data_IF_134452939895
#
_entry.id   IF_134452939895
#
_cell.length_a   1.000
_cell.length_b   1.000
_cell.length_c   1.000
_cell.angle_alpha   90.00
_cell.angle_beta   90.00
_cell.angle_gamma   90.00
#
_symmetry.space_group_name_H-M   'P 1'
#
loop_
_entity.id
_entity.type
_entity.pdbx_description
1 polymer ?
#
# COMPACT_ATOMS: atom_id res chain seq x y z
N UNK A 1 -0.99 -62.67 -16.11
CA UNK A 1 -0.24 -61.89 -14.92
C UNK A 1 0.27 -60.33 -15.34
N UNK A 2 0.30 -60.31 -16.50
CA UNK A 2 0.66 -58.83 -16.63
C UNK A 2 0.05 -57.42 -16.55
N UNK A 3 -0.98 -57.70 -16.18
CA UNK A 3 -1.67 -56.43 -16.71
C UNK A 3 -2.17 -55.68 -15.38
N UNK A 4 -2.50 -56.44 -14.63
CA UNK A 4 -2.83 -55.52 -12.83
C UNK A 4 -1.37 -55.04 -12.58
N UNK A 5 -0.26 -54.43 -13.05
CA UNK A 5 0.45 -53.86 -12.06
C UNK A 5 0.63 -52.59 -12.95
N UNK A 6 0.23 -52.15 -14.10
CA UNK A 6 0.19 -51.47 -15.06
C UNK A 6 -0.47 -50.20 -15.10
N UNK A 7 -2.19 -51.14 -14.71
CA UNK A 7 -3.22 -50.56 -14.20
C UNK A 7 -3.25 -49.97 -12.81
N UNK A 8 -2.08 -50.13 -11.93
CA UNK A 8 -2.27 -49.47 -10.63
C UNK A 8 -1.15 -48.30 -10.76
N UNK A 9 0.31 -49.23 -11.34
CA UNK A 9 0.77 -47.53 -11.32
C UNK A 9 0.23 -46.22 -12.67
N UNK A 10 -0.73 -46.55 -13.10
CA UNK A 10 -1.73 -45.71 -13.70
C UNK A 10 -2.41 -44.35 -12.71
N UNK A 11 -2.86 -45.54 -12.25
CA UNK A 11 -4.05 -44.87 -11.21
C UNK A 11 -3.17 -44.07 -9.91
N UNK A 12 -1.94 -44.71 -9.60
CA UNK A 12 -0.90 -43.36 -9.02
C UNK A 12 -0.72 -42.79 -9.86
N UNK A 13 0.07 -42.53 -10.63
CA UNK A 13 0.49 -41.32 -11.46
C UNK A 13 -0.91 -40.48 -11.72
N UNK A 14 -2.35 -40.82 -12.30
CA UNK A 14 -3.31 -40.16 -11.94
C UNK A 14 -3.88 -39.47 -10.88
N UNK A 15 -3.29 -40.11 -10.03
CA UNK A 15 -3.70 -39.52 -8.25
C UNK A 15 -2.88 -38.62 -7.70
N UNK A 16 -1.49 -38.74 -8.64
CA UNK A 16 0.04 -37.30 -8.45
C UNK A 16 -0.04 -36.73 -9.08
N UNK A 17 -0.79 -36.61 -10.79
CA UNK A 17 -1.08 -35.35 -11.04
C UNK A 17 -2.23 -34.38 -10.29
N UNK A 18 -3.31 -35.45 -10.17
CA UNK A 18 -4.31 -34.18 -9.33
C UNK A 18 -3.82 -33.43 -8.21
N UNK A 19 -3.08 -34.04 -7.21
CA UNK A 19 -2.80 -33.76 -6.32
C UNK A 19 -1.85 -32.51 -6.55
N UNK A 20 -0.62 -32.56 -7.74
CA UNK A 20 -0.27 -31.31 -8.02
C UNK A 20 -0.91 -30.28 -8.62
N UNK A 21 -2.11 -30.85 -9.33
CA UNK A 21 -3.06 -29.68 -10.03
C UNK A 21 -4.00 -29.29 -8.77
N UNK A 22 -4.30 -29.74 -7.23
CA UNK A 22 -4.89 -29.08 -6.61
C UNK A 22 -3.40 -28.09 -5.76
N UNK A 23 -2.79 -28.10 -5.56
CA UNK A 23 -1.23 -27.41 -5.45
C UNK A 23 -1.28 -26.12 -6.40
N UNK A 24 -0.96 -26.41 -7.19
CA UNK A 24 -1.19 -24.77 -8.24
C UNK A 24 -2.21 -23.85 -7.88
N UNK A 25 -3.49 -23.49 -7.28
CA UNK A 25 -3.97 -23.09 -7.34
C UNK A 25 -4.07 -22.02 -6.40
N UNK A 26 -3.13 -22.00 -5.34
CA UNK A 26 -2.83 -20.89 -4.66
C UNK A 26 -2.09 -20.05 -4.67
N UNK A 27 -2.46 -19.23 -5.87
CA UNK A 27 -1.94 -17.59 -5.70
C UNK A 27 -3.37 -16.90 -5.49
N UNK A 28 -3.05 -16.78 -4.09
CA UNK A 28 -4.06 -15.88 -3.27
C UNK A 28 -3.34 -14.15 -3.94
N UNK A 29 -3.69 -14.09 -4.94
CA UNK A 29 -3.24 -12.12 -5.33
C UNK A 29 -4.23 -11.43 -3.77
N UNK A 30 -3.50 -11.14 -2.94
CA UNK A 30 -3.75 -9.70 -2.43
C UNK A 30 -3.42 -8.58 -3.17
N UNK A 31 -5.04 -8.35 -3.66
CA UNK A 31 -5.69 -7.21 -4.23
C UNK A 31 -5.06 -5.92 -3.33
N UNK A 32 -4.24 -5.30 -3.76
CA UNK A 32 -3.93 -4.16 -2.84
C UNK A 32 -4.59 -3.37 -2.69
N UNK A 33 -6.21 -3.52 -2.08
CA UNK A 33 -7.16 -2.56 -2.21
C UNK A 33 -6.60 -0.79 -0.73
N UNK A 34 -6.12 -1.44 -0.36
CA UNK A 34 -5.37 -0.32 0.56
C UNK A 34 -4.13 0.99 0.13
N UNK A 35 -3.95 0.64 -1.01
CA UNK A 35 -3.18 1.48 -1.43
C UNK A 35 -3.42 2.71 -1.96
N UNK A 36 -3.35 3.84 -1.40
CA UNK A 36 -3.35 5.28 -1.64
C UNK A 36 -2.82 5.89 -2.29
N UNK A 37 -1.54 5.99 -2.79
CA UNK A 37 -0.38 6.63 -3.14
C UNK A 37 1.02 5.96 -3.23
N UNK A 38 1.97 7.03 -4.03
CA UNK A 38 3.50 6.48 -3.91
C UNK A 38 4.44 7.21 -3.64
N UNK A 39 5.60 7.02 -3.68
CA UNK A 39 6.68 7.84 -3.50
C UNK A 39 7.06 8.26 -4.71
N UNK A 40 6.95 10.03 -4.99
CA UNK A 40 7.69 10.41 -6.54
C UNK A 40 9.22 10.85 -5.98
N UNK A 41 9.70 11.26 -4.91
CA UNK A 41 10.75 11.98 -4.70
C UNK A 41 11.17 11.34 -2.78
N UNK A 42 12.48 11.67 -3.48
CA UNK A 42 13.22 11.03 -1.57
C UNK A 42 14.83 11.79 -2.05
N UNK A 43 15.10 12.22 -0.74
CA UNK A 43 16.77 12.57 -1.04
C UNK A 43 16.66 12.16 1.09
N UNK A 44 17.50 11.35 1.27
CA UNK A 44 17.67 10.73 2.83
C UNK A 44 17.11 9.79 2.44
N UNK A 45 16.67 9.20 4.04
CA UNK A 45 16.05 7.78 4.87
C UNK A 45 14.66 8.10 4.87
N UNK A 46 13.28 7.39 4.46
CA UNK A 46 11.95 7.54 4.37
C UNK A 46 11.77 6.08 5.10
N UNK A 47 10.90 5.87 6.00
CA UNK A 47 10.31 4.97 6.70
C UNK A 47 8.99 4.93 7.08
N UNK A 48 7.99 3.75 6.35
CA UNK A 48 7.02 3.33 6.76
C UNK A 48 6.60 2.11 7.79
N UNK A 49 6.41 2.68 8.75
CA UNK A 49 5.41 1.72 9.94
C UNK A 49 4.00 1.66 10.05
N UNK A 50 3.93 0.12 9.77
CA UNK A 50 2.67 -0.13 9.81
C UNK A 50 2.02 0.04 11.40
N UNK A 51 0.41 -0.46 11.51
CA UNK A 51 0.33 -0.67 12.60
C UNK A 51 0.43 -1.60 13.54
N UNK A 52 1.57 -3.24 12.95
CA UNK A 52 1.82 -4.28 13.15
C UNK A 52 3.04 -3.83 14.32
N UNK A 53 3.77 -2.46 13.81
CA UNK A 53 4.66 -1.99 13.99
C UNK A 53 5.93 -2.18 13.53
N UNK A 54 5.66 -2.95 12.09
CA UNK A 54 6.77 -3.23 10.99
C UNK A 54 7.24 -2.26 10.49
N UNK A 55 8.35 -2.04 9.69
CA UNK A 55 9.45 -0.97 9.78
C UNK A 55 9.57 -0.89 7.98
N UNK A 56 9.38 -0.40 7.15
CA UNK A 56 10.07 -0.64 6.08
C UNK A 56 10.45 0.53 5.01
N UNK A 57 12.30 0.97 4.99
CA UNK A 57 12.34 1.76 3.83
C UNK A 57 11.28 1.33 2.73
N UNK A 58 11.23 3.40 2.17
CA UNK A 58 10.90 3.48 1.25
C UNK A 58 12.03 4.01 0.01
N UNK A 59 11.34 3.54 -0.53
CA UNK A 59 12.10 3.84 -1.97
C UNK A 59 11.31 4.60 -3.20
N UNK A 60 12.05 5.48 -3.99
CA UNK A 60 10.82 5.97 -5.42
C UNK A 60 10.39 4.85 -5.43
N UNK A 61 8.91 5.30 -5.85
CA UNK A 61 8.06 4.74 -6.38
C UNK A 61 7.30 3.35 -5.59
N UNK A 62 7.95 3.30 -4.42
CA UNK A 62 6.82 2.58 -3.53
C UNK A 62 5.63 2.78 -3.11
N UNK A 63 4.90 2.21 -3.17
CA UNK A 63 3.26 2.24 -2.98
C UNK A 63 3.67 2.55 -1.16
N UNK A 64 2.26 3.44 -0.58
CA UNK A 64 1.90 3.90 0.26
C UNK A 64 0.76 3.19 0.47
N UNK A 65 0.17 3.03 1.81
CA UNK A 65 -0.79 2.31 2.32
C UNK A 65 -1.65 3.03 3.19
N UNK A 66 -3.22 2.55 3.53
CA UNK A 66 -4.14 3.27 4.37
C UNK A 66 -3.45 3.10 5.77
N UNK A 67 -3.57 3.74 6.75
CA UNK A 67 -2.65 3.67 7.89
C UNK A 67 -1.56 3.54 8.34
N UNK A 68 -0.81 3.34 7.30
CA UNK A 68 0.83 3.56 7.32
C UNK A 68 1.32 4.90 7.95
N UNK A 69 1.69 5.04 9.12
CA UNK A 69 2.98 6.23 9.73
C UNK A 69 4.12 6.24 8.92
N UNK A 70 4.52 7.58 7.92
CA UNK A 70 5.42 7.87 7.28
C UNK A 70 6.66 8.72 7.91
N UNK A 71 7.52 8.40 8.30
CA UNK A 71 8.18 9.19 8.98
C UNK A 71 9.82 9.20 8.06
N UNK A 72 9.97 10.79 8.17
CA UNK A 72 11.54 11.29 7.54
C UNK A 72 12.13 11.61 8.62
N UNK A 73 13.42 10.43 8.32
CA UNK A 73 14.11 10.97 9.32
C UNK A 73 15.24 12.67 9.15
N UNK A 74 15.74 12.52 10.50
CA UNK A 74 17.11 14.03 10.36
C UNK A 74 17.75 14.26 9.12
N UNK A 75 17.30 15.40 8.41
CA UNK A 75 18.21 15.28 7.30
C UNK A 75 17.39 14.96 5.39
N UNK A 76 15.96 14.10 5.84
CA UNK A 76 15.42 13.53 4.79
C UNK A 76 14.34 14.60 4.24
N UNK A 77 14.14 14.53 3.24
CA UNK A 77 13.01 14.92 2.47
C UNK A 77 12.18 14.07 1.44
N UNK A 78 10.79 13.76 1.74
CA UNK A 78 10.22 13.42 0.57
C UNK A 78 8.42 13.68 -0.09
N UNK A 79 8.26 13.80 -1.21
CA UNK A 79 7.27 14.06 -2.12
C UNK A 79 6.58 12.42 -2.18
N UNK A 80 5.47 12.53 -1.68
CA UNK A 80 4.35 11.71 -1.36
C UNK A 80 3.01 11.81 -2.76
N UNK A 81 3.15 11.51 -3.39
CA UNK A 81 1.57 11.13 -4.10
C UNK A 81 0.70 10.85 -3.60
N UNK A 82 -0.48 11.01 -3.89
CA UNK A 82 -1.81 10.10 -3.66
C UNK A 82 -2.58 9.84 -5.00
N UNK A 83 -3.06 8.94 -4.68
CA UNK A 83 -4.31 7.97 -6.19
C UNK A 83 -5.41 9.64 -6.70
N UNK A 84 -5.44 10.81 -5.94
CA UNK A 84 -6.39 11.68 -6.34
C UNK A 84 -5.23 12.45 -6.68
N UNK A 85 -4.06 12.41 -6.72
CA UNK A 85 -3.49 13.62 -7.40
C UNK A 85 -2.78 14.97 -6.26
N UNK A 86 -3.45 14.83 -5.13
CA UNK A 86 -2.93 15.28 -3.57
C UNK A 86 -1.48 15.36 -3.77
N UNK A 87 -0.68 16.06 -3.76
CA UNK A 87 1.47 16.28 -3.70
C UNK A 87 1.09 16.81 -1.88
N UNK A 88 2.21 15.56 -1.13
CA UNK A 88 2.79 15.88 0.19
C UNK A 88 3.72 16.35 0.25
N UNK A 89 4.52 17.14 0.27
CA UNK A 89 6.28 16.98 0.52
C UNK A 89 5.79 17.03 2.10
N UNK A 90 7.28 16.08 2.43
CA UNK A 90 7.27 16.02 3.77
C UNK A 90 9.18 16.66 3.83
N UNK A 91 9.04 17.19 5.26
CA UNK A 91 10.42 17.58 5.90
C UNK A 91 10.62 17.58 6.44
N UNK A 92 12.33 16.94 7.02
CA UNK A 92 13.00 16.26 7.85
C UNK A 92 12.45 16.36 9.49
N UNK A 93 12.43 15.30 10.04
CA UNK A 93 11.65 14.71 11.27
C UNK A 93 9.94 14.67 11.10
N UNK A 94 9.37 14.94 10.38
CA UNK A 94 7.87 14.85 10.01
C UNK A 94 7.31 13.25 9.80
N UNK A 95 6.29 13.07 10.93
CA UNK A 95 5.70 12.08 10.51
C UNK A 95 4.40 12.95 10.19
N UNK A 96 4.08 11.56 9.54
CA UNK A 96 2.00 11.88 8.97
C UNK A 96 1.37 9.99 8.91
N UNK A 97 0.30 10.04 9.02
CA UNK A 97 -0.68 8.92 9.20
C UNK A 97 -1.42 9.45 7.94
N UNK A 98 -2.44 8.87 6.92
CA UNK A 98 -3.41 8.91 6.38
C UNK A 98 -4.44 7.34 6.90
N UNK A 99 -5.56 7.81 7.70
CA UNK A 99 -6.62 7.08 8.22
C UNK A 99 -7.81 7.01 7.32
N UNK A 100 -8.01 7.71 6.46
CA UNK A 100 -9.49 7.61 5.51
C UNK A 100 -8.65 8.26 4.37
N UNK A 101 -8.93 7.26 2.97
CA UNK A 101 -8.70 7.38 1.84
C UNK A 101 -9.76 7.25 0.51
N UNK A 102 -10.60 7.76 0.28
CA UNK A 102 -11.78 7.55 -0.66
C UNK A 102 -11.56 8.42 -1.63
N UNK A 103 -11.52 8.04 -2.72
CA UNK A 103 -11.61 8.44 -4.05
C UNK A 103 -12.36 8.55 -5.09
N UNK A 104 -13.96 8.12 -4.54
CA UNK A 104 -14.85 7.46 -5.66
C UNK A 104 -15.19 9.26 -5.72
N UNK A 105 -16.64 8.38 -6.82
CA UNK A 105 -17.43 9.97 -7.46
C UNK A 105 -18.38 10.06 -6.26
N UNK A 106 -18.28 9.37 -5.21
CA UNK A 106 -19.98 9.72 -4.20
C UNK A 106 -18.90 9.71 -3.07
N UNK A 107 -18.92 10.92 -2.15
CA UNK A 107 -18.67 11.59 -1.02
C UNK A 107 -16.85 11.22 -0.97
N UNK A 108 -16.34 11.78 -2.24
CA UNK A 108 -14.87 11.29 -1.70
C UNK A 108 -14.08 11.90 -0.79
N UNK A 109 -13.51 11.31 0.17
CA UNK A 109 -12.33 11.77 1.24
C UNK A 109 -11.14 11.71 1.60
N UNK A 110 -10.33 12.57 1.96
CA UNK A 110 -9.27 12.33 2.45
C UNK A 110 -8.83 12.88 3.83
N UNK A 111 -8.05 12.06 4.82
CA UNK A 111 -8.03 12.82 6.44
C UNK A 111 -6.87 11.93 6.57
N UNK A 112 -5.63 12.97 6.73
CA UNK A 112 -4.47 12.55 7.18
C UNK A 112 -4.33 13.82 8.51
N UNK A 113 -3.49 13.01 9.35
CA UNK A 113 -3.00 13.43 10.44
C UNK A 113 -1.45 13.67 10.68
N UNK A 114 -0.71 14.68 10.67
CA UNK A 114 0.81 15.20 10.95
C UNK A 114 0.60 15.48 12.53
N UNK A 115 1.48 14.06 12.66
CA UNK A 115 1.63 13.82 14.33
C UNK A 115 3.01 14.62 14.35
N UNK A 116 4.06 14.88 13.99
CA UNK A 116 4.68 15.05 13.96
C UNK A 116 5.82 16.53 12.79
N UNK A 117 6.15 17.26 12.98
CA UNK A 117 7.29 18.21 11.84
C UNK A 117 6.51 19.43 11.02
N UNK A 118 6.40 19.23 9.49
CA UNK A 118 6.01 20.08 8.79
C UNK A 118 6.40 19.48 7.48
N UNK A 119 4.87 19.44 6.94
CA UNK A 119 4.43 19.25 5.12
C UNK A 119 3.71 20.36 4.53
N UNK A 120 3.77 20.53 3.00
CA UNK A 120 3.42 21.51 2.36
C UNK A 120 2.38 20.06 1.60
N UNK A 121 1.54 21.17 0.98
CA UNK A 121 0.51 19.92 0.67
C UNK A 121 -0.33 20.84 -0.71
N UNK A 122 -0.29 20.04 -1.88
CA UNK A 122 -1.22 20.47 -2.77
C UNK A 122 -2.31 19.79 -3.28
N UNK A 123 -3.18 20.51 -3.10
CA UNK A 123 -4.33 19.53 -2.82
C UNK A 123 -5.24 18.72 -4.25
N UNK A 124 -5.55 17.89 -4.59
CA UNK A 124 -5.67 17.10 -5.48
C UNK A 124 -7.15 17.01 -5.67
N UNK A 125 -7.41 16.36 -6.50
CA UNK A 125 -8.93 15.98 -7.19
C UNK A 125 -10.36 16.41 -5.59
N UNK A 126 -9.97 15.58 -4.87
CA UNK A 126 -10.55 15.11 -3.53
C UNK A 126 -11.44 16.51 -3.40
N UNK A 127 -10.41 17.57 -3.14
CA UNK A 127 -10.47 18.94 -2.38
C UNK A 127 -11.22 19.70 -3.42
N UNK A 128 -11.18 19.35 -4.97
CA UNK A 128 -11.71 20.16 -5.97
C UNK A 128 -12.92 19.89 -5.95
N UNK A 129 -13.78 18.11 -6.09
CA UNK A 129 -14.81 18.13 -5.66
C UNK A 129 -16.13 18.65 -4.94
N UNK A 130 -17.08 18.96 -5.41
CA UNK A 130 -18.34 19.48 -4.65
C UNK A 130 -18.77 18.63 -3.27
N UNK A 131 -19.07 17.51 -3.12
CA UNK A 131 -18.74 16.78 -2.10
C UNK A 131 -17.44 16.11 -1.97
N UNK A 132 -16.54 16.74 -2.06
CA UNK A 132 -15.32 16.48 -1.44
C UNK A 132 -14.34 16.66 -0.17
N UNK A 133 -14.31 16.31 1.02
CA UNK A 133 -13.78 16.09 1.82
C UNK A 133 -12.10 16.30 2.24
N UNK A 134 -11.55 17.18 2.44
CA UNK A 134 -9.97 16.75 2.62
C UNK A 134 -9.88 17.94 4.11
N UNK A 135 -9.36 16.81 4.89
CA UNK A 135 -8.90 17.33 6.39
C UNK A 135 -7.57 16.77 6.67
N UNK A 136 -6.88 18.04 7.49
CA UNK A 136 -5.47 17.92 7.91
C UNK A 136 -6.03 17.68 8.84
N UNK A 137 -5.59 16.92 10.23
CA UNK A 137 -5.63 17.53 11.47
C UNK A 137 -4.11 17.60 11.73
N UNK A 138 -3.69 18.13 12.90
CA UNK A 138 -2.19 18.19 14.04
C UNK A 138 -2.29 17.69 14.97
N UNK A 139 -1.39 17.07 15.51
CA UNK A 139 -1.35 15.97 16.72
C UNK A 139 -1.03 17.12 17.68
#
# INVERSE_FOLDING_TARGET
MKNNQSIFILKYFYLLIKIIFFFSITSITFANENKIGSVTEINGTIVAITDELEERDLLIHDSIFINEEIFATEGSTATIQFNDSTTVIMKELTSINVSEFENSKKNPKLKAELLKGKIIIESGSIAKKEDGEMIVEVA
#
